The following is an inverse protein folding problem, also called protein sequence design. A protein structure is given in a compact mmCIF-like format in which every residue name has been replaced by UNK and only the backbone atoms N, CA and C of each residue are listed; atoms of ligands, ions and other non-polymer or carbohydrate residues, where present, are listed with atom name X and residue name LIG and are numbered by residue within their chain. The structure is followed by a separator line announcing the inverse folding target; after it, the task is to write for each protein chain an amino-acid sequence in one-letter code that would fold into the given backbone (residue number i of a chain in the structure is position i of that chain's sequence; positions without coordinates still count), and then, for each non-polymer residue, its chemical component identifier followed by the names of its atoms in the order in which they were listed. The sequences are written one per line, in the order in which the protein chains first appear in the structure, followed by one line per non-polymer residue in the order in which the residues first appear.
data_IF_394262885592
#
_entry.id   IF_394262885592
#
_cell.length_a   1.000
_cell.length_b   1.000
_cell.length_c   1.000
_cell.angle_alpha   90.00
_cell.angle_beta   90.00
_cell.angle_gamma   90.00
#
_symmetry.space_group_name_H-M   'P 1'
#
loop_
_entity.id
_entity.type
_entity.pdbx_description
1 polymer ?
#
# COMPACT_ATOMS: atom_id res chain seq x y z
N UNK A 1 12.20 -5.32 48.11
CA UNK A 1 11.98 -4.19 47.57
C UNK A 1 12.57 -3.94 46.03
N UNK A 2 11.32 -4.68 45.28
CA UNK A 2 11.34 -4.83 43.73
C UNK A 2 11.44 -3.60 43.06
N UNK A 3 12.63 -2.84 42.98
CA UNK A 3 13.28 -1.74 42.52
C UNK A 3 11.92 -1.70 40.79
N UNK A 4 11.25 -0.98 40.92
CA UNK A 4 10.21 -0.26 39.54
C UNK A 4 11.17 0.27 38.71
N UNK A 5 11.70 -0.56 37.81
CA UNK A 5 12.11 -0.06 36.24
C UNK A 5 11.11 0.83 35.99
N UNK A 6 11.71 2.08 36.02
CA UNK A 6 10.62 3.57 35.31
C UNK A 6 10.57 2.83 33.58
N UNK A 7 9.67 2.52 33.45
CA UNK A 7 9.70 2.69 31.63
C UNK A 7 9.16 3.52 31.41
N UNK A 8 10.96 4.35 30.73
CA UNK A 8 10.35 6.17 30.57
C UNK A 8 9.68 5.82 29.19
N UNK A 9 8.69 6.46 29.62
CA UNK A 9 7.31 6.75 29.09
C UNK A 9 7.53 7.53 27.90
N UNK A 10 7.25 7.35 26.63
CA UNK A 10 7.90 7.69 25.19
C UNK A 10 7.45 9.41 25.10
N UNK A 11 7.74 10.73 25.09
CA UNK A 11 7.52 12.00 24.81
C UNK A 11 7.31 12.06 23.82
N UNK A 12 6.33 13.49 23.98
CA UNK A 12 6.07 14.41 22.76
C UNK A 12 6.92 14.72 22.01
N UNK A 13 8.42 14.90 22.18
CA UNK A 13 9.49 15.47 21.96
C UNK A 13 10.05 14.51 21.26
N UNK A 14 10.44 13.08 21.83
CA UNK A 14 10.95 12.28 21.26
C UNK A 14 10.14 11.44 20.02
N UNK A 15 8.94 11.23 19.74
CA UNK A 15 7.79 11.32 18.75
C UNK A 15 7.80 12.50 17.45
N UNK A 16 8.02 13.52 18.11
CA UNK A 16 7.98 14.66 17.09
C UNK A 16 9.54 14.54 16.34
N UNK A 17 10.66 13.67 16.96
CA UNK A 17 11.87 13.93 16.16
C UNK A 17 12.03 12.67 15.22
N UNK A 18 10.77 11.67 15.37
CA UNK A 18 10.88 10.33 14.60
C UNK A 18 10.71 10.90 13.23
N UNK A 19 11.37 10.27 12.40
CA UNK A 19 11.16 10.27 10.65
C UNK A 19 10.27 9.68 9.86
N UNK A 20 9.18 10.33 9.59
CA UNK A 20 8.20 9.38 8.75
C UNK A 20 8.09 9.56 7.41
N UNK A 21 7.54 7.79 6.59
CA UNK A 21 8.22 8.49 5.18
C UNK A 21 6.95 8.86 4.51
N UNK A 22 6.83 9.54 3.40
CA UNK A 22 6.02 10.43 2.77
C UNK A 22 5.30 9.42 1.87
N UNK A 23 4.19 9.93 1.61
CA UNK A 23 3.15 9.34 0.84
C UNK A 23 3.24 9.68 -0.77
N UNK A 24 3.60 8.79 -1.20
CA UNK A 24 3.92 8.79 -3.00
C UNK A 24 2.30 9.28 -3.47
N UNK A 25 1.12 8.40 -3.64
CA UNK A 25 -0.27 8.83 -3.83
C UNK A 25 -1.02 8.48 -3.06
N UNK A 26 -2.52 9.28 -3.17
CA UNK A 26 -3.50 9.39 -2.59
C UNK A 26 -4.07 7.60 -2.21
N UNK A 27 -3.98 6.87 -3.24
CA UNK A 27 -4.47 5.11 -3.76
C UNK A 27 -3.86 4.61 -2.82
N UNK A 28 -2.49 5.28 -2.22
CA UNK A 28 -1.32 4.40 -1.54
C UNK A 28 -2.04 4.61 0.18
N UNK A 29 -3.03 5.70 0.36
CA UNK A 29 -3.09 6.04 1.98
C UNK A 29 -3.34 4.37 2.72
N UNK A 30 -4.12 3.92 2.17
CA UNK A 30 -4.52 2.30 3.17
C UNK A 30 -3.05 1.73 3.46
N UNK A 31 -2.28 1.27 2.99
CA UNK A 31 -0.94 0.86 3.17
C UNK A 31 -0.37 1.67 3.51
N UNK A 32 0.15 2.99 3.18
CA UNK A 32 0.60 4.26 4.36
C UNK A 32 0.36 4.32 5.82
N UNK A 33 -1.49 4.00 6.03
CA UNK A 33 -1.62 4.32 7.21
C UNK A 33 -0.95 2.48 8.23
N UNK A 34 -0.84 1.81 7.83
CA UNK A 34 -0.71 0.62 8.53
C UNK A 34 1.27 0.29 8.18
N UNK A 35 1.90 1.18 7.56
CA UNK A 35 3.01 1.72 7.58
C UNK A 35 3.19 1.88 9.02
N UNK A 36 3.09 3.56 8.94
CA UNK A 36 2.84 4.37 9.97
C UNK A 36 2.28 3.93 11.53
N UNK A 37 1.31 3.16 11.12
CA UNK A 37 0.82 1.94 12.72
C UNK A 37 1.73 1.48 13.33
N UNK A 38 2.66 0.70 12.49
CA UNK A 38 3.85 -0.60 12.91
C UNK A 38 4.86 0.78 13.60
N UNK A 39 5.12 1.76 12.67
CA UNK A 39 6.34 2.62 13.18
C UNK A 39 6.14 3.54 14.39
N UNK A 40 4.71 3.66 14.53
CA UNK A 40 4.36 4.47 15.91
C UNK A 40 4.19 3.27 17.15
N UNK A 41 3.98 2.13 16.51
CA UNK A 41 3.83 1.30 17.86
C UNK A 41 5.16 0.78 18.60
N UNK A 42 6.05 0.59 17.27
CA UNK A 42 7.47 0.15 17.06
C UNK A 42 8.28 0.70 18.39
N UNK A 43 7.95 2.17 17.72
CA UNK A 43 8.54 3.93 18.82
C UNK A 43 7.74 3.69 20.51
N UNK A 44 6.40 2.94 20.52
CA UNK A 44 6.20 3.04 22.34
C UNK A 44 5.06 4.41 21.81
N UNK A 45 4.43 4.45 21.04
CA UNK A 45 3.51 5.53 20.74
C UNK A 45 1.83 5.33 21.06
N UNK A 46 1.87 3.87 20.92
CA UNK A 46 0.42 3.29 21.31
C UNK A 46 0.34 1.76 21.54
N UNK A 47 -0.49 1.15 21.18
CA UNK A 47 -0.73 -0.19 21.27
C UNK A 47 -2.09 -0.43 20.45
N UNK A 48 -1.73 -2.12 19.45
CA UNK A 48 -2.98 -2.05 19.18
C UNK A 48 -3.93 -2.84 19.67
N UNK A 49 -5.10 -2.38 19.17
CA UNK A 49 -5.99 -3.09 20.22
C UNK A 49 -7.22 -3.57 19.08
N UNK A 50 -7.58 -5.13 18.75
CA UNK A 50 -8.36 -5.39 17.48
C UNK A 50 -7.93 -5.28 16.15
N UNK A 51 -6.94 -5.12 16.02
CA UNK A 51 -6.15 -4.83 14.30
C UNK A 51 -6.26 -3.47 14.59
N UNK A 52 -6.91 -2.14 15.41
CA UNK A 52 -6.50 -1.06 14.99
C UNK A 52 -5.07 -0.39 16.26
N UNK A 53 -4.63 0.69 15.75
CA UNK A 53 -3.70 1.17 16.44
C UNK A 53 -4.81 2.64 17.41
N UNK A 54 -4.26 2.28 18.68
CA UNK A 54 -4.73 3.28 19.36
C UNK A 54 -3.03 4.26 19.98
N UNK A 55 -3.37 5.62 19.95
CA UNK A 55 -2.15 5.99 20.35
C UNK A 55 -2.30 6.05 21.77
N UNK A 56 -1.41 6.40 22.57
CA UNK A 56 -1.67 6.94 24.18
C UNK A 56 -1.40 8.09 24.20
N UNK A 57 -3.01 8.31 25.06
CA UNK A 57 -3.91 9.96 25.28
C UNK A 57 -2.73 10.85 24.75
N UNK A 58 -1.55 11.24 25.70
CA UNK A 58 -0.53 12.45 26.00
C UNK A 58 0.04 12.55 24.03
N UNK A 59 0.14 11.46 23.00
CA UNK A 59 0.69 11.14 21.59
C UNK A 59 -0.37 11.76 20.87
N UNK A 60 -1.80 12.15 21.06
CA UNK A 60 -2.59 12.08 20.22
C UNK A 60 -1.91 12.65 19.02
N UNK A 61 -1.98 14.03 19.25
CA UNK A 61 -1.68 15.43 18.37
C UNK A 61 -0.07 14.97 18.33
N UNK A 62 0.42 14.19 18.58
CA UNK A 62 1.95 14.48 17.83
C UNK A 62 1.62 13.65 16.72
N UNK A 63 1.23 12.05 17.35
CA UNK A 63 1.01 11.11 16.45
C UNK A 63 0.16 11.90 15.07
N UNK A 64 -0.92 12.86 15.38
CA UNK A 64 -1.31 13.50 14.20
C UNK A 64 -0.43 14.26 13.22
N UNK A 65 -0.03 14.92 13.89
CA UNK A 65 1.56 15.85 13.44
C UNK A 65 1.86 15.15 12.73
N UNK A 66 2.16 14.23 12.80
CA UNK A 66 3.43 13.18 12.12
C UNK A 66 2.27 12.34 10.89
N UNK A 67 0.84 12.31 11.19
CA UNK A 67 0.03 11.81 9.78
C UNK A 67 0.39 13.05 8.70
N UNK A 68 0.05 14.04 9.14
CA UNK A 68 0.23 15.51 8.12
C UNK A 68 1.55 15.32 7.63
N UNK A 69 2.65 15.44 8.63
CA UNK A 69 4.02 15.60 8.53
C UNK A 69 4.09 14.49 6.95
N UNK A 70 3.73 13.00 7.09
CA UNK A 70 4.03 12.20 5.91
C UNK A 70 2.69 12.32 4.83
N UNK A 71 2.16 13.29 5.07
CA UNK A 71 1.04 13.46 3.95
C UNK A 71 1.61 14.91 2.77
N UNK A 72 2.43 15.53 3.47
CA UNK A 72 2.49 17.37 2.76
C UNK A 72 2.86 17.06 1.75
N UNK A 73 3.13 15.87 1.07
CA UNK A 73 3.40 15.79 -0.32
C UNK A 73 2.48 15.91 -1.11
N UNK A 74 1.16 15.58 -0.40
CA UNK A 74 -0.22 15.19 -1.55
C UNK A 74 -1.48 16.45 -0.47
N UNK A 75 -1.50 17.56 -0.86
CA UNK A 75 -2.72 18.22 -0.36
C UNK A 75 -3.88 17.84 0.00
N UNK A 76 -4.60 17.18 -1.37
CA UNK A 76 -5.85 16.45 -1.25
C UNK A 76 -6.03 15.60 0.08
N UNK A 77 -5.18 15.28 0.21
CA UNK A 77 -5.03 14.08 1.29
C UNK A 77 -5.05 14.70 2.72
N UNK A 78 -4.00 15.95 2.92
CA UNK A 78 -3.83 17.03 3.89
C UNK A 78 -4.78 17.47 4.31
N UNK A 79 -5.55 18.47 3.37
CA UNK A 79 -6.74 18.96 3.74
C UNK A 79 -8.16 18.35 4.38
N UNK A 80 -8.18 17.22 3.85
CA UNK A 80 -9.26 16.21 4.49
C UNK A 80 -9.19 15.59 5.60
N UNK A 81 -7.41 15.44 6.12
CA UNK A 81 -6.71 14.90 7.57
C UNK A 81 -7.13 16.43 8.28
N UNK A 82 -7.07 17.49 7.95
CA UNK A 82 -7.42 18.71 8.90
C UNK A 82 -9.01 18.34 8.87
N UNK A 83 -9.97 18.15 7.98
CA UNK A 83 -11.19 18.60 8.50
C UNK A 83 -12.05 16.99 9.14
N UNK A 84 -11.40 16.25 8.74
CA UNK A 84 -11.40 14.52 10.10
C UNK A 84 -10.78 15.28 11.04
N UNK A 85 -9.94 15.29 11.07
CA UNK A 85 -9.15 15.46 12.69
C UNK A 85 -9.58 16.67 13.38
N UNK A 86 -10.31 17.64 13.53
CA UNK A 86 -11.11 18.20 13.85
C UNK A 86 -12.41 18.36 14.45
N UNK A 87 -13.25 17.63 13.76
CA UNK A 87 -14.44 16.76 13.86
C UNK A 87 -14.09 15.95 14.26
N UNK A 88 -12.94 14.93 14.57
CA UNK A 88 -13.17 13.89 15.50
C UNK A 88 -12.63 13.71 16.67
N UNK A 89 -12.08 15.03 17.16
CA UNK A 89 -11.03 15.61 18.43
C UNK A 89 -10.11 14.42 18.35
N UNK A 90 -9.49 14.67 17.03
CA UNK A 90 -8.40 13.64 16.97
C UNK A 90 -7.77 12.35 17.54
N UNK A 91 -9.21 11.53 16.53
CA UNK A 91 -9.23 10.09 17.47
C UNK A 91 -8.60 9.07 15.80
N UNK A 92 -7.35 8.95 16.20
CA UNK A 92 -6.74 8.15 15.21
C UNK A 92 -8.02 7.41 14.24
N UNK A 93 -8.54 5.95 15.06
CA UNK A 93 -9.63 5.07 14.35
C UNK A 93 -10.65 6.17 13.54
N UNK A 94 -10.95 7.02 13.84
CA UNK A 94 -11.85 7.85 13.06
C UNK A 94 -11.52 8.16 11.96
N UNK A 95 -10.09 9.34 12.06
CA UNK A 95 -9.17 9.37 11.03
C UNK A 95 -8.88 8.10 9.64
N UNK A 96 -8.20 7.53 10.15
CA UNK A 96 -8.32 6.27 9.53
C UNK A 96 -9.44 5.25 8.60
N UNK A 97 -10.45 5.11 9.37
CA UNK A 97 -11.40 4.66 8.72
C UNK A 97 -12.52 5.70 7.46
N UNK A 98 -12.13 6.91 8.24
CA UNK A 98 -12.39 8.33 6.64
C UNK A 98 -11.54 8.25 5.58
N UNK A 99 -10.09 8.22 6.20
CA UNK A 99 -9.12 8.44 4.96
C UNK A 99 -8.85 6.87 3.74
N UNK A 100 -9.49 6.28 4.49
CA UNK A 100 -9.67 4.98 3.97
C UNK A 100 -10.65 4.99 2.57
N UNK A 101 -12.09 5.45 3.38
CA UNK A 101 -13.37 5.50 3.25
C UNK A 101 -13.02 6.62 1.53
N UNK A 102 -11.76 7.26 1.47
CA UNK A 102 -12.12 8.64 0.51
C UNK A 102 -11.33 7.94 -0.38
N UNK A 103 -9.79 7.70 -0.08
CA UNK A 103 -9.04 7.12 -0.88
C UNK A 103 -8.45 5.85 -1.26
N UNK A 104 -8.89 4.96 -0.28
CA UNK A 104 -8.77 3.31 -0.37
C UNK A 104 -9.75 2.51 -0.71
N UNK A 105 -10.92 3.37 -1.22
CA UNK A 105 -12.18 2.49 -1.60
C UNK A 105 -11.26 1.42 -2.69
N UNK A 106 -11.97 0.06 -2.65
CA UNK A 106 -12.29 -0.67 -3.86
C UNK A 106 -12.51 -0.76 -4.64
N UNK A 107 -13.17 0.18 -5.03
CA UNK A 107 -13.77 0.85 -6.58
C UNK A 107 -13.12 1.80 -6.90
N UNK A 108 -12.54 2.41 -6.38
CA UNK A 108 -11.33 3.66 -6.99
C UNK A 108 -10.33 3.14 -7.26
N UNK A 109 -9.61 1.72 -6.34
CA UNK A 109 -8.21 1.06 -6.63
C UNK A 109 -8.25 0.11 -7.98
N UNK A 110 -9.74 -0.33 -8.05
CA UNK A 110 -9.54 -1.47 -9.15
C UNK A 110 -9.81 -0.23 -10.54
N UNK A 111 -10.26 1.06 -10.20
CA UNK A 111 -10.34 1.71 -11.51
C UNK A 111 -8.69 2.29 -11.89
N UNK A 112 -7.98 2.73 -10.93
CA UNK A 112 -6.73 2.49 -11.07
C UNK A 112 -5.87 1.86 -11.42
N UNK A 113 -5.85 0.61 -11.05
CA UNK A 113 -5.47 -1.00 -11.13
C UNK A 113 -5.64 -1.16 -12.55
N UNK A 114 -6.66 -0.50 -13.29
CA UNK A 114 -7.48 -0.94 -14.56
C UNK A 114 -6.45 0.14 -15.46
N UNK A 115 -6.35 1.52 -15.21
CA UNK A 115 -5.67 2.51 -15.57
C UNK A 115 -4.42 2.08 -16.08
N UNK A 116 -3.45 1.62 -14.57
CA UNK A 116 -2.43 1.32 -15.14
C UNK A 116 -2.04 0.23 -15.89
N UNK A 117 -3.12 -1.28 -15.65
CA UNK A 117 -2.49 -2.23 -16.69
C UNK A 117 -3.21 -1.87 -18.63
N UNK A 118 -3.78 -1.06 -18.55
CA UNK A 118 -4.38 -0.75 -19.96
C UNK A 118 -3.18 0.73 -20.04
N UNK A 119 -2.60 1.04 -19.66
CA UNK A 119 -1.22 1.92 -19.94
C UNK A 119 0.27 0.94 -19.66
N UNK A 120 0.14 0.14 -19.71
CA UNK A 120 1.15 -1.12 -19.43
C UNK A 120 1.42 -1.69 -20.84
N UNK A 121 2.65 -1.19 -21.25
CA UNK A 121 3.25 -1.10 -22.82
C UNK A 121 4.47 -1.75 -23.18
N UNK A 122 4.84 -2.65 -23.87
CA UNK A 122 6.11 -3.36 -23.93
C UNK A 122 6.41 -2.33 -25.65
N UNK A 123 7.56 -1.50 -25.24
CA UNK A 123 8.60 -0.55 -26.30
C UNK A 123 9.72 -1.36 -26.96
N UNK A 124 10.05 -2.26 -26.56
CA UNK A 124 11.32 -3.36 -27.29
C UNK A 124 12.26 -3.42 -26.14
N UNK A 125 13.42 -4.53 -26.55
CA UNK A 125 14.19 -4.98 -25.21
C UNK A 125 14.98 -4.00 -24.97
N UNK A 126 15.19 -2.60 -25.14
CA UNK A 126 15.83 -1.89 -24.45
C UNK A 126 15.10 -1.28 -22.86
N UNK A 127 13.56 -1.53 -23.18
CA UNK A 127 12.90 -1.14 -22.13
C UNK A 127 12.32 -1.88 -21.26
N UNK A 128 12.96 -3.40 -21.22
CA UNK A 128 12.26 -4.18 -20.74
C UNK A 128 12.38 -4.39 -19.30
N UNK A 129 12.98 -4.01 -18.88
CA UNK A 129 13.38 -3.47 -16.86
C UNK A 129 12.74 -2.74 -16.79
N UNK A 130 11.99 -1.72 -17.40
CA UNK A 130 11.51 -0.57 -17.23
C UNK A 130 9.68 -1.41 -17.10
N UNK A 131 9.57 -2.23 -18.52
CA UNK A 131 8.10 -3.19 -18.38
C UNK A 131 8.43 -4.21 -17.02
N UNK A 132 8.95 -4.50 -17.13
CA UNK A 132 8.98 -5.72 -15.44
C UNK A 132 8.45 -4.88 -14.55
N UNK A 133 8.82 -3.60 -14.62
CA UNK A 133 9.23 -2.96 -13.10
C UNK A 133 7.51 -2.42 -13.10
N UNK A 134 6.78 -1.54 -14.10
CA UNK A 134 5.88 -1.40 -14.23
C UNK A 134 4.44 -2.66 -14.15
N UNK A 135 4.90 -3.75 -14.58
CA UNK A 135 4.10 -5.13 -14.45
C UNK A 135 4.04 -5.26 -12.68
N UNK A 136 5.60 -5.58 -12.04
CA UNK A 136 5.68 -5.48 -10.50
C UNK A 136 4.38 -4.70 -10.15
N UNK A 137 4.45 -3.43 -10.76
CA UNK A 137 3.99 -2.16 -9.61
C UNK A 137 2.31 -2.64 -9.86
N UNK A 138 1.99 -3.32 -11.05
CA UNK A 138 0.52 -3.20 -11.10
C UNK A 138 0.13 -4.96 -10.17
N UNK A 139 1.14 -5.84 -9.93
CA UNK A 139 1.17 -7.12 -8.81
C UNK A 139 0.29 -6.37 -7.87
N UNK A 140 1.75 -5.29 -7.56
CA UNK A 140 1.47 -4.88 -6.15
C UNK A 140 0.16 -3.85 -5.91
N UNK A 141 -0.58 -3.88 -6.56
CA UNK A 141 -1.93 -3.46 -7.15
C UNK A 141 -2.82 -4.13 -6.87
N UNK A 142 -2.70 -5.08 -7.92
CA UNK A 142 -3.60 -6.71 -7.67
C UNK A 142 -3.78 -7.18 -6.34
N UNK A 143 -2.60 -7.20 -5.64
CA UNK A 143 -2.53 -7.37 -4.25
C UNK A 143 -3.76 -7.01 -3.45
N UNK A 144 -3.26 -5.85 -3.53
CA UNK A 144 -4.63 -4.23 -2.37
C UNK A 144 -5.67 -4.61 -2.82
N UNK A 145 -6.09 -5.20 -4.55
CA UNK A 145 -7.10 -4.93 -4.81
C UNK A 145 -8.35 -5.92 -4.57
N UNK A 146 -7.85 -6.96 -4.92
CA UNK A 146 -7.79 -8.51 -5.11
C UNK A 146 -7.44 -9.82 -4.12
N UNK A 147 -6.78 -9.75 -3.21
CA UNK A 147 -5.97 -10.37 -2.37
C UNK A 147 -5.47 -11.67 -2.65
N UNK A 148 -5.93 -12.57 -2.57
CA UNK A 148 -5.51 -13.82 -2.99
C UNK A 148 -6.32 -14.61 -3.69
N UNK A 149 -7.30 -13.82 -4.98
CA UNK A 149 -8.27 -14.02 -5.94
C UNK A 149 -7.09 -14.74 -7.35
N UNK A 150 -7.22 -16.51 -7.32
CA UNK A 150 -6.90 -17.17 -8.15
C UNK A 150 -6.99 -16.96 -9.30
N UNK A 151 -8.38 -16.60 -9.77
CA UNK A 151 -9.15 -16.03 -11.18
C UNK A 151 -8.25 -15.08 -11.81
N UNK A 152 -8.58 -13.83 -10.73
CA UNK A 152 -7.94 -12.53 -11.24
C UNK A 152 -6.40 -12.02 -11.39
N UNK A 153 -5.76 -13.15 -10.65
CA UNK A 153 -4.42 -13.24 -10.81
C UNK A 153 -4.05 -13.73 -12.21
N UNK A 154 -4.58 -14.93 -12.38
CA UNK A 154 -4.52 -15.58 -13.89
C UNK A 154 -4.85 -14.56 -14.99
N UNK A 155 -6.21 -13.69 -14.75
CA UNK A 155 -6.04 -12.62 -15.60
C UNK A 155 -5.57 -11.76 -15.81
N UNK A 156 -4.89 -11.54 -15.00
CA UNK A 156 -3.93 -10.27 -14.78
C UNK A 156 -2.48 -10.71 -15.79
N UNK A 157 -2.15 -12.09 -15.09
CA UNK A 157 -1.06 -12.33 -15.63
C UNK A 157 -1.07 -12.31 -17.01
N UNK A 158 -2.09 -13.15 -18.16
CA UNK A 158 -2.46 -13.25 -18.80
C UNK A 158 -2.42 -11.75 -19.56
N UNK A 159 -3.11 -11.05 -19.26
CA UNK A 159 -2.79 -9.29 -19.70
C UNK A 159 -1.80 -8.43 -20.06
N UNK A 160 -0.92 -9.23 -19.00
CA UNK A 160 0.97 -8.46 -19.02
C UNK A 160 1.51 -9.39 -19.81
N UNK A 161 1.26 -10.77 -19.85
CA UNK A 161 2.19 -11.81 -21.09
C UNK A 161 1.66 -10.84 -22.55
N UNK A 162 0.54 -10.55 -22.91
CA UNK A 162 -0.49 -10.25 -24.07
C UNK A 162 0.18 -8.73 -24.26
N UNK A 163 0.80 -7.90 -23.75
CA UNK A 163 1.63 -7.34 -23.97
C UNK A 163 2.74 -7.08 -24.93
N UNK A 164 3.30 -8.61 -24.50
CA UNK A 164 4.76 -8.71 -25.44
C UNK A 164 4.50 -9.30 -26.95
N UNK A 165 5.29 -8.77 -27.45
CA UNK A 165 5.95 -9.03 -29.40
C UNK A 165 5.40 -11.35 -29.09
N UNK A 166 4.58 -11.59 -29.86
CA UNK A 166 4.44 -12.91 -30.43
C UNK A 166 6.00 -13.53 -29.77
N UNK A 167 6.94 -13.67 -30.48
CA UNK A 167 8.23 -14.56 -30.36
C UNK A 167 8.43 -14.58 -28.90
N UNK A 168 8.44 -13.05 -27.77
CA UNK A 168 8.80 -13.08 -26.75
C UNK A 168 7.68 -13.77 -25.99
N UNK A 169 6.41 -13.43 -26.36
CA UNK A 169 5.54 -14.46 -25.17
C UNK A 169 5.36 -15.87 -25.50
N UNK A 170 5.80 -16.68 -26.56
CA UNK A 170 5.92 -17.58 -26.80
C UNK A 170 7.11 -18.36 -25.68
N UNK A 171 8.13 -17.59 -25.72
CA UNK A 171 9.36 -17.93 -25.16
C UNK A 171 9.17 -17.88 -23.81
N UNK A 172 8.09 -17.08 -23.08
CA UNK A 172 8.09 -16.86 -21.87
C UNK A 172 6.91 -17.47 -21.48
N UNK A 173 5.84 -18.34 -22.21
CA UNK A 173 4.94 -19.56 -22.00
C UNK A 173 5.70 -20.80 -21.76
N UNK A 174 6.71 -20.98 -22.86
CA UNK A 174 7.26 -22.31 -22.71
C UNK A 174 7.80 -22.47 -21.31
N UNK A 175 8.52 -21.33 -20.87
CA UNK A 175 9.63 -21.16 -19.64
C UNK A 175 8.56 -21.26 -18.26
N UNK A 176 7.66 -20.84 -18.51
CA UNK A 176 6.50 -21.04 -17.58
C UNK A 176 6.12 -22.70 -16.82
N UNK A 177 5.97 -23.26 -18.23
CA UNK A 177 5.28 -24.49 -18.52
C UNK A 177 6.72 -25.33 -17.89
N UNK A 178 7.53 -25.25 -18.24
CA UNK A 178 9.16 -25.92 -17.68
C UNK A 178 9.22 -25.83 -16.40
N UNK A 179 9.01 -24.71 -15.86
CA UNK A 179 8.97 -24.22 -14.45
C UNK A 179 8.06 -25.10 -13.58
N UNK A 180 7.42 -25.42 -14.00
CA UNK A 180 5.96 -26.24 -13.38
C UNK A 180 5.55 -24.96 -12.92
N UNK A 181 5.25 -23.25 -12.82
CA UNK A 181 4.91 -22.66 -12.14
C UNK A 181 3.13 -22.66 -12.18
N UNK A 182 2.53 -22.82 -10.97
CA UNK A 182 1.28 -22.98 -11.38
C UNK A 182 1.02 -24.47 -11.54
N UNK A 183 0.25 -25.33 -10.65
CA UNK A 183 -0.29 -26.42 -11.49
C UNK A 183 -0.85 -26.80 -12.30
N UNK A 184 0.01 -27.33 -13.61
CA UNK A 184 -0.48 -27.38 -15.08
C UNK A 184 -2.19 -27.19 -15.53
N UNK A 185 -1.63 -25.33 -16.13
CA UNK A 185 -2.29 -24.74 -17.43
C UNK A 185 -2.00 -23.71 -17.57
N UNK A 186 -0.81 -23.34 -18.13
CA UNK A 186 0.17 -21.90 -18.34
C UNK A 186 -1.23 -21.46 -19.68
N UNK A 187 -2.31 -21.85 -19.59
CA UNK A 187 -3.65 -21.38 -19.92
C UNK A 187 -3.59 -21.54 -21.64
N UNK A 188 -3.62 -22.80 -21.68
CA UNK A 188 -3.83 -23.58 -22.87
C UNK A 188 -3.25 -23.03 -24.35
N UNK A 189 -2.64 -22.21 -24.46
CA UNK A 189 -1.57 -21.21 -25.24
C UNK A 189 -2.41 -20.11 -25.56
N UNK A 190 -2.02 -19.32 -25.01
CA UNK A 190 -2.10 -17.92 -25.38
C UNK A 190 -2.18 -17.71 -27.13
N UNK A 191 -2.93 -16.87 -27.81
CA UNK A 191 -3.30 -16.84 -29.45
C UNK A 191 -1.97 -16.46 -30.20
#
# INVERSE_FOLDING_TARGET
ILSSASSDQLTAADLGALSVPSLQTPSCIGAHLCLLEQLFQEAGAGTISSGVFVPHGHLRITVYNKLLESVQSCELVSSVIHDIAQNSEYKWSVIKAELQQEFARRDLLKAEYNAVMRSLSFSGLGTVETFLRKALAAFRMYRTVYGSDRAELRSMTRSVVMKLPEKLRICVVQSLQSEKVGSGDWELALP
#
